data_IF_218151281886
#
_entry.id   IF_218151281886
#
_cell.length_a   1.000
_cell.length_b   1.000
_cell.length_c   1.000
_cell.angle_alpha   90.00
_cell.angle_beta   90.00
_cell.angle_gamma   90.00
#
_symmetry.space_group_name_H-M   'P 1'
#
loop_
_entity.id
_entity.type
_entity.pdbx_description
1 polymer ?
#
# COMPACT_ATOMS: atom_id res chain seq x y z
N UNK A 1 16.75 -11.32 12.11
CA UNK A 1 15.95 -12.05 10.67
C UNK A 1 17.08 -11.85 9.99
N UNK A 2 16.54 -12.99 9.29
CA UNK A 2 17.38 -12.94 7.97
C UNK A 2 16.67 -12.69 6.59
N UNK A 3 16.29 -11.07 6.77
CA UNK A 3 15.68 -11.16 5.52
C UNK A 3 16.05 -11.08 4.84
N UNK A 4 14.70 -11.50 3.20
CA UNK A 4 14.79 -11.97 2.08
C UNK A 4 15.52 -10.87 1.45
N UNK A 5 15.58 -10.67 -0.50
CA UNK A 5 15.45 -9.48 -0.98
C UNK A 5 14.61 -9.63 -1.71
N UNK A 6 13.60 -10.83 -1.67
CA UNK A 6 12.24 -10.98 -2.40
C UNK A 6 10.81 -11.09 -1.44
N UNK A 7 11.22 -10.52 -0.30
CA UNK A 7 10.46 -10.15 0.56
C UNK A 7 9.11 -9.42 0.24
N UNK A 8 7.48 -9.63 0.55
CA UNK A 8 6.85 -8.36 0.44
C UNK A 8 6.37 -7.68 1.48
N UNK A 9 6.86 -6.26 1.48
CA UNK A 9 6.96 -5.41 2.62
C UNK A 9 5.79 -4.86 2.64
N UNK A 10 5.00 -4.61 1.58
CA UNK A 10 3.33 -3.99 1.70
C UNK A 10 2.73 -4.73 0.08
N UNK A 11 1.62 -4.91 0.62
CA UNK A 11 0.60 -5.50 -0.97
C UNK A 11 -0.95 -4.80 -0.10
N UNK A 12 -1.73 -4.43 -1.49
CA UNK A 12 -3.05 -4.46 -1.13
C UNK A 12 -3.86 -5.72 -1.78
N UNK A 13 -4.59 -6.72 -1.19
CA UNK A 13 -5.05 -7.57 -1.81
C UNK A 13 -6.80 -7.22 -2.41
N UNK A 14 -7.38 -7.64 -3.55
CA UNK A 14 -8.49 -7.43 -4.14
C UNK A 14 -9.42 -7.54 -3.25
N UNK A 15 -9.20 -8.62 -2.37
CA UNK A 15 -9.85 -8.28 -0.81
C UNK A 15 -10.23 -7.39 -0.21
N UNK A 16 -8.91 -6.62 0.11
CA UNK A 16 -9.04 -5.38 1.12
C UNK A 16 -9.87 -4.56 -0.11
N UNK A 17 -9.17 -4.46 -1.25
CA UNK A 17 -10.15 -3.58 -2.00
C UNK A 17 -11.98 -3.75 -2.00
N UNK A 18 -11.93 -4.50 -2.05
CA UNK A 18 -13.51 -4.60 -2.09
C UNK A 18 -14.30 -4.59 -0.56
N UNK A 19 -13.55 -4.86 0.58
CA UNK A 19 -13.91 -4.64 1.93
C UNK A 19 -13.73 -2.88 1.86
N UNK A 20 -13.45 -2.24 1.32
CA UNK A 20 -13.15 -0.89 1.57
C UNK A 20 -14.25 -0.28 0.29
N UNK A 21 -14.09 -0.55 -0.36
CA UNK A 21 -15.47 -0.31 -1.41
C UNK A 21 -16.90 -0.77 -0.70
N UNK A 22 -17.12 -1.91 0.13
CA UNK A 22 -18.09 -2.31 0.90
C UNK A 22 -18.55 -0.98 1.74
N UNK A 23 -17.47 -0.56 2.38
CA UNK A 23 -17.52 0.42 3.35
C UNK A 23 -18.16 1.34 2.78
N UNK A 24 -17.45 2.21 1.76
CA UNK A 24 -17.16 3.40 1.45
C UNK A 24 -18.60 3.72 0.82
N UNK A 25 -18.68 2.82 -0.31
CA UNK A 25 -19.81 2.93 -1.52
C UNK A 25 -21.37 1.73 -1.13
N UNK A 26 -21.23 0.98 0.24
CA UNK A 26 -22.12 0.22 0.28
C UNK A 26 -22.33 -1.19 -0.33
N UNK A 27 -21.12 -1.84 -1.61
CA UNK A 27 -21.48 -2.68 -2.50
C UNK A 27 -19.72 -3.22 -2.87
N UNK A 28 -19.94 -4.48 -3.36
CA UNK A 28 -18.28 -4.56 -4.20
C UNK A 28 -18.32 -3.80 -5.32
N UNK A 29 -17.13 -3.64 -5.69
CA UNK A 29 -16.52 -3.29 -6.92
C UNK A 29 -17.31 -4.51 -8.00
N UNK A 30 -17.37 -3.88 -9.31
CA UNK A 30 -17.63 -4.71 -10.40
C UNK A 30 -16.37 -4.69 -11.00
N UNK A 31 -15.81 -5.82 -12.26
CA UNK A 31 -14.61 -6.04 -12.59
C UNK A 31 -14.19 -4.94 -13.19
N UNK A 32 -14.61 -4.20 -13.63
CA UNK A 32 -14.33 -2.89 -14.61
C UNK A 32 -13.65 -2.07 -13.32
N UNK A 33 -14.91 -1.66 -12.65
CA UNK A 33 -14.49 -0.84 -11.39
C UNK A 33 -13.07 -1.11 -10.59
N UNK A 34 -12.77 -2.36 -10.56
CA UNK A 34 -11.60 -3.24 -9.88
C UNK A 34 -10.52 -2.81 -10.89
N UNK A 35 -10.94 -2.79 -12.14
CA UNK A 35 -9.46 -2.51 -13.15
C UNK A 35 -9.46 -0.90 -12.53
N UNK A 36 -10.57 -0.04 -12.86
CA UNK A 36 -10.04 1.53 -12.45
C UNK A 36 -9.58 1.63 -11.30
N UNK A 37 -10.09 0.99 -10.54
CA UNK A 37 -9.59 1.43 -8.95
C UNK A 37 -8.03 0.55 -8.84
N UNK A 38 -7.76 0.02 -8.94
CA UNK A 38 -6.23 -0.92 -9.18
C UNK A 38 -5.22 0.29 -9.79
N UNK A 39 -5.96 1.16 -11.12
CA UNK A 39 -5.09 1.60 -11.81
C UNK A 39 -4.87 3.34 -10.88
N UNK A 40 -5.57 3.72 -10.34
CA UNK A 40 -5.81 5.11 -9.45
C UNK A 40 -5.04 4.61 -8.32
N UNK A 41 -5.04 3.56 -7.72
CA UNK A 41 -4.31 2.82 -6.54
C UNK A 41 -2.85 3.09 -7.44
N UNK A 42 -2.28 1.91 -8.32
CA UNK A 42 -1.03 2.04 -8.54
C UNK A 42 -0.23 3.68 -9.36
N UNK A 43 -1.25 4.71 -9.28
CA UNK A 43 -0.70 5.90 -10.07
C UNK A 43 -0.90 6.61 -8.24
N UNK A 44 -1.48 6.46 -8.02
CA UNK A 44 -1.07 7.05 -5.85
C UNK A 44 -0.11 6.89 -5.45
N UNK A 45 0.34 5.15 -5.67
CA UNK A 45 1.31 4.90 -4.65
C UNK A 45 2.26 5.16 -5.21
N UNK A 46 2.55 5.13 -6.96
CA UNK A 46 3.90 5.56 -7.52
C UNK A 46 4.20 7.39 -7.58
N UNK A 47 3.13 7.84 -6.94
CA UNK A 47 3.57 9.67 -7.03
C UNK A 47 4.37 9.96 -6.10
N UNK A 48 3.28 9.21 -4.86
CA UNK A 48 4.41 10.05 -3.81
C UNK A 48 5.22 8.94 -2.53
N UNK A 49 5.23 7.87 -3.56
CA UNK A 49 6.01 5.94 -2.81
C UNK A 49 7.76 6.56 -2.66
N UNK A 50 8.21 7.31 -3.45
CA UNK A 50 9.23 8.15 -2.82
C UNK A 50 9.42 8.67 -1.41
N UNK A 51 8.72 9.55 -0.96
CA UNK A 51 8.59 10.47 0.17
C UNK A 51 8.38 9.40 1.70
N UNK A 52 6.87 8.69 0.97
CA UNK A 52 7.01 7.59 2.02
C UNK A 52 8.00 6.64 2.62
N UNK A 53 8.98 6.28 1.57
CA UNK A 53 10.81 5.14 1.42
C UNK A 53 11.59 6.49 2.49
N UNK A 54 11.70 7.88 1.93
CA UNK A 54 13.04 8.70 2.80
C UNK A 54 12.17 8.75 4.28
N UNK A 55 11.01 8.62 4.60
CA UNK A 55 10.44 9.22 5.56
C UNK A 55 10.53 7.83 6.55
N UNK A 56 9.96 7.05 5.87
CA UNK A 56 10.39 5.36 6.80
C UNK A 56 11.86 5.26 7.06
N UNK A 57 12.63 5.50 6.38
CA UNK A 57 13.64 5.34 6.41
C UNK A 57 14.71 6.08 7.45
N UNK A 58 14.16 7.49 7.54
CA UNK A 58 14.89 8.06 8.55
C UNK A 58 13.97 8.18 9.64
N UNK A 59 13.11 7.76 9.86
CA UNK A 59 12.33 7.39 11.22
C UNK A 59 13.00 5.86 11.62
N UNK A 60 12.86 5.27 10.92
CA UNK A 60 13.71 3.63 11.23
C UNK A 60 15.01 3.66 12.09
N UNK A 61 15.66 4.36 11.36
CA UNK A 61 17.46 5.07 11.56
C UNK A 61 17.04 5.63 12.78
N UNK A 62 16.25 6.84 13.35
CA UNK A 62 16.42 7.73 14.48
C UNK A 62 15.59 6.75 15.47
N UNK A 63 14.81 6.00 15.31
CA UNK A 63 14.36 4.93 16.27
C UNK A 63 15.27 3.93 16.75
N UNK A 64 16.07 3.88 15.92
CA UNK A 64 16.95 2.12 16.39
C UNK A 64 18.20 2.47 16.92
N UNK A 65 18.76 4.39 17.08
CA UNK A 65 19.47 4.33 17.78
C UNK A 65 19.24 4.90 19.29
N UNK A 66 17.97 5.27 19.23
CA UNK A 66 17.29 5.30 20.95
C UNK A 66 17.38 4.32 21.67
N UNK A 67 17.55 3.10 21.29
CA UNK A 67 17.97 1.81 22.02
C UNK A 67 19.27 1.63 22.45
#
# INVERSE_FOLDING_TARGET
MNLKNDEIIYSVTIGELQFEAKRYIGRELTEDEIYYATKGIDWGLSTDIEIVFQTAIEDSVELSKKK
#
